data_IF_593431646791
#
_entry.id   IF_593431646791
#
_cell.length_a   1.000
_cell.length_b   1.000
_cell.length_c   1.000
_cell.angle_alpha   90.00
_cell.angle_beta   90.00
_cell.angle_gamma   90.00
#
_symmetry.space_group_name_H-M   'P 1'
#
loop_
_entity.id
_entity.type
_entity.pdbx_description
1 polymer ?
#
# COMPACT_ATOMS: atom_id res chain seq x y z
N UNK A 1 19.43 -1.62 7.14
CA UNK A 1 18.87 -1.46 6.28
C UNK A 1 19.24 -1.40 5.79
N UNK A 2 19.19 -0.98 5.82
CA UNK A 2 19.08 -0.88 5.01
C UNK A 2 18.87 -1.28 4.23
N UNK A 3 18.01 -1.08 3.35
CA UNK A 3 18.05 -1.49 2.97
C UNK A 3 17.56 -1.52 2.26
N UNK A 4 17.58 -1.42 1.91
CA UNK A 4 17.44 -1.12 0.89
C UNK A 4 17.44 -0.26 0.81
N UNK A 5 16.99 -0.82 1.15
CA UNK A 5 16.84 0.01 0.43
C UNK A 5 16.80 1.53 0.48
N UNK A 6 17.00 2.01 -0.50
CA UNK A 6 17.31 3.17 -0.16
C UNK A 6 16.35 4.39 -0.76
N UNK A 7 15.09 3.50 -0.86
CA UNK A 7 13.52 4.39 -0.85
C UNK A 7 13.41 5.10 0.67
N UNK A 8 13.61 4.02 1.58
CA UNK A 8 13.50 4.53 3.09
C UNK A 8 14.56 5.46 3.25
N UNK A 9 15.42 6.35 2.92
CA UNK A 9 16.37 7.46 3.44
C UNK A 9 15.35 8.59 3.22
N UNK A 10 14.21 8.36 2.03
CA UNK A 10 13.17 9.46 2.03
C UNK A 10 12.11 9.15 2.71
N UNK A 11 11.65 8.21 2.83
CA UNK A 11 10.40 7.86 3.53
C UNK A 11 10.95 7.85 4.93
N UNK A 12 9.59 7.77 5.54
CA UNK A 12 9.30 7.96 7.16
C UNK A 12 9.10 6.69 7.64
N UNK A 13 8.37 6.08 6.78
CA UNK A 13 7.82 4.51 7.37
C UNK A 13 8.22 2.94 6.56
N UNK A 14 8.27 2.52 7.06
CA UNK A 14 8.73 1.32 6.95
C UNK A 14 7.67 0.24 6.17
N UNK A 15 7.77 -0.20 4.93
CA UNK A 15 6.66 -1.23 4.61
C UNK A 15 7.14 -2.54 4.63
N UNK A 16 5.62 -2.78 5.00
CA UNK A 16 5.81 -4.76 5.27
C UNK A 16 4.72 -5.37 4.82
N UNK A 17 5.13 -6.28 3.49
CA UNK A 17 3.98 -7.01 2.93
C UNK A 17 3.80 -8.50 3.51
N UNK A 18 2.72 -8.72 3.69
CA UNK A 18 1.96 -9.79 3.96
C UNK A 18 2.24 -11.02 3.37
N UNK A 19 2.36 -11.97 3.56
CA UNK A 19 2.47 -13.81 3.04
C UNK A 19 0.97 -13.42 1.74
N UNK A 20 0.43 -13.38 2.12
CA UNK A 20 -1.18 -13.48 1.17
C UNK A 20 -0.61 -12.39 0.39
N UNK A 21 -0.45 -11.31 0.56
CA UNK A 21 -0.17 -10.13 -0.41
C UNK A 21 0.88 -10.07 -1.56
N UNK A 22 1.70 -11.47 -1.05
CA UNK A 22 3.06 -11.73 -1.74
C UNK A 22 2.45 -12.60 -2.73
N UNK A 23 1.33 -13.00 -2.88
CA UNK A 23 0.63 -13.57 -3.91
C UNK A 23 -0.19 -12.76 -4.95
N UNK A 24 -0.13 -11.40 -4.43
CA UNK A 24 -0.83 -10.79 -5.01
C UNK A 24 -0.02 -9.55 -5.95
N UNK A 25 1.24 -9.36 -5.47
CA UNK A 25 2.58 -9.15 -6.18
C UNK A 25 2.96 -9.87 -7.07
N UNK A 26 2.85 -11.38 -7.16
CA UNK A 26 3.41 -11.96 -8.55
C UNK A 26 2.08 -11.99 -9.46
N UNK A 27 0.91 -11.63 -9.26
CA UNK A 27 -0.25 -11.38 -10.11
C UNK A 27 0.50 -10.01 -10.72
N UNK A 28 0.88 -8.95 -10.04
CA UNK A 28 0.56 -7.74 -10.61
C UNK A 28 1.92 -7.86 -11.67
N UNK A 29 2.75 -8.60 -11.46
CA UNK A 29 4.13 -8.49 -12.28
C UNK A 29 3.68 -8.69 -13.27
N UNK A 30 2.49 -9.70 -13.77
CA UNK A 30 2.00 -9.48 -15.24
C UNK A 30 1.57 -8.46 -16.13
N UNK A 31 1.61 -7.30 -15.40
CA UNK A 31 0.32 -5.91 -15.67
C UNK A 31 1.69 -5.43 -15.60
N UNK A 32 2.29 -4.88 -16.48
CA UNK A 32 3.47 -3.93 -16.62
C UNK A 32 3.14 -2.00 -15.85
N UNK A 33 1.86 -1.37 -16.57
CA UNK A 33 0.25 -0.69 -16.40
C UNK A 33 0.64 -0.32 -14.57
N UNK A 34 -0.19 -2.03 -14.51
CA UNK A 34 -0.97 -2.06 -12.98
C UNK A 34 0.69 -1.81 -11.83
N UNK A 35 1.51 -2.62 -12.34
CA UNK A 35 2.88 -2.56 -11.53
C UNK A 35 3.25 -1.40 -11.26
N UNK A 36 3.38 -0.51 -12.08
CA UNK A 36 3.63 0.95 -12.07
C UNK A 36 3.02 1.85 -11.05
N UNK A 37 1.63 1.94 -11.12
CA UNK A 37 0.55 2.38 -10.33
C UNK A 37 1.07 2.01 -8.89
N UNK A 38 1.31 0.88 -8.60
CA UNK A 38 1.71 0.21 -6.94
C UNK A 38 2.96 1.06 -6.65
N UNK A 39 3.70 0.44 -7.75
CA UNK A 39 5.07 0.94 -7.36
C UNK A 39 4.81 2.79 -6.67
N UNK A 40 4.06 2.93 -7.41
CA UNK A 40 4.03 5.03 -7.14
C UNK A 40 3.48 4.92 -5.73
N UNK A 41 2.42 4.12 -5.53
CA UNK A 41 1.73 4.01 -4.51
C UNK A 41 2.75 4.02 -3.01
N UNK A 42 3.13 2.90 -3.56
CA UNK A 42 3.93 2.37 -2.42
C UNK A 42 5.13 3.52 -1.71
N UNK A 43 5.42 3.98 -2.90
CA UNK A 43 6.63 5.35 -2.71
C UNK A 43 5.86 6.18 -2.04
N UNK A 44 4.96 6.70 -2.13
CA UNK A 44 4.11 7.61 -1.60
C UNK A 44 3.59 7.31 -0.16
N UNK A 45 3.10 6.00 -0.27
CA UNK A 45 2.93 5.92 1.33
C UNK A 45 3.63 5.54 2.45
N UNK A 46 5.27 5.23 1.56
CA UNK A 46 6.19 5.19 2.77
C UNK A 46 6.63 6.66 3.09
N UNK A 47 6.53 8.19 2.54
CA UNK A 47 6.66 8.92 2.66
C UNK A 47 5.77 9.24 3.73
N UNK A 48 4.30 9.54 3.18
CA UNK A 48 3.26 9.95 4.42
C UNK A 48 2.12 9.05 3.51
N UNK A 49 1.40 8.23 4.44
CA UNK A 49 0.66 7.44 4.44
C UNK A 49 -0.88 7.91 4.00
N UNK A 50 -1.02 9.10 4.50
CA UNK A 50 -2.30 10.25 5.10
C UNK A 50 -1.90 11.36 3.84
N UNK A 51 -0.69 10.88 2.59
CA UNK A 51 -1.20 12.42 1.90
C UNK A 51 -2.16 12.18 0.98
N UNK A 52 -2.78 13.54 0.56
CA UNK A 52 -3.65 13.68 -0.42
C UNK A 52 -3.69 15.31 -0.91
N UNK A 53 -3.60 15.15 -2.26
CA UNK A 53 -4.08 13.79 -3.01
C UNK A 53 -3.00 12.79 -3.50
N UNK A 54 -2.58 11.51 -3.41
CA UNK A 54 -4.25 11.12 -4.54
C UNK A 54 -5.04 10.72 -3.15
N UNK A 55 -6.54 10.75 -3.56
CA UNK A 55 -7.10 10.24 -2.10
C UNK A 55 -7.06 8.54 -1.75
N UNK A 56 -7.46 8.46 -0.53
CA UNK A 56 -7.75 7.43 0.21
C UNK A 56 -9.16 7.48 0.98
N UNK A 57 -9.29 6.52 1.33
CA UNK A 57 -10.72 6.28 2.14
C UNK A 57 -10.40 4.97 3.23
N UNK A 58 -10.57 5.46 4.30
CA UNK A 58 -10.60 4.96 5.78
C UNK A 58 -12.11 4.05 5.79
N UNK A 59 -11.07 2.57 6.42
CA UNK A 59 -12.52 1.70 5.97
C UNK A 59 -13.12 1.36 7.41
N UNK A 60 -14.40 0.87 7.27
CA UNK A 60 -14.85 0.83 8.42
C UNK A 60 -15.53 -0.47 8.81
N UNK A 61 -15.82 -1.34 9.76
CA UNK A 61 -16.34 -2.90 10.12
C UNK A 61 -15.01 -3.39 10.57
N UNK A 62 -14.94 -4.30 9.94
CA UNK A 62 -13.99 -5.24 10.61
C UNK A 62 -12.85 -4.77 10.31
N UNK A 63 -12.58 -3.71 9.08
CA UNK A 63 -11.44 -3.68 8.38
C UNK A 63 -11.18 -1.80 9.03
N UNK A 64 -11.35 -1.64 10.20
CA UNK A 64 -11.12 -0.61 10.95
C UNK A 64 -9.65 -0.34 10.90
N UNK A 65 -9.22 0.74 10.97
CA UNK A 65 -8.00 0.88 10.47
C UNK A 65 -6.91 0.69 9.64
N UNK A 66 -7.97 0.14 8.56
CA UNK A 66 -7.19 0.30 7.04
C UNK A 66 -7.69 1.43 6.47
N UNK A 67 -6.70 1.36 5.65
CA UNK A 67 -7.16 2.47 4.58
C UNK A 67 -6.91 1.88 2.88
N UNK A 68 -7.95 2.60 2.33
CA UNK A 68 -7.73 1.83 0.90
C UNK A 68 -7.46 3.01 -0.39
N UNK A 69 -6.74 2.63 -1.43
CA UNK A 69 -6.13 3.83 -2.53
C UNK A 69 -6.64 2.60 -3.62
N UNK A 70 -7.06 3.45 -4.65
CA UNK A 70 -7.07 3.71 -5.86
C UNK A 70 -6.06 2.82 -6.54
N UNK A 71 -5.86 1.84 -7.67
CA UNK A 71 -5.06 1.82 -7.96
C UNK A 71 -5.06 1.52 -9.64
N UNK A 72 -6.25 1.37 -9.70
CA UNK A 72 -6.49 1.45 -11.38
C UNK A 72 -8.64 1.23 -10.61
N UNK A 73 -8.97 1.72 -11.84
CA UNK A 73 -10.70 1.98 -11.59
C UNK A 73 -11.17 0.10 -11.04
N UNK A 74 -10.07 -1.10 -10.88
CA UNK A 74 -10.70 -1.65 -10.92
C UNK A 74 -10.06 -2.53 -9.04
N UNK A 75 -8.63 -2.50 -9.81
CA UNK A 75 -8.04 -3.25 -7.87
C UNK A 75 -7.58 -1.46 -6.93
N UNK A 76 -7.62 -1.73 -5.83
CA UNK A 76 -7.40 -1.08 -4.20
C UNK A 76 -6.24 -1.90 -3.84
N UNK A 77 -5.36 -0.61 -3.33
CA UNK A 77 -4.26 -1.07 -2.32
C UNK A 77 -4.74 -0.99 -1.08
N UNK A 78 -4.67 -2.18 -0.06
CA UNK A 78 -5.34 -1.41 1.36
C UNK A 78 -4.07 -1.51 2.47
N UNK A 79 -4.14 -0.94 3.08
CA UNK A 79 -2.88 -1.22 4.38
C UNK A 79 -3.48 -0.52 5.72
N UNK A 80 -2.90 -0.86 6.69
CA UNK A 80 -3.04 -0.29 7.91
C UNK A 80 -1.35 0.42 8.50
N UNK A 81 -1.31 1.21 9.37
CA UNK A 81 -0.31 2.43 9.49
C UNK A 81 -0.31 1.96 10.92
N UNK A 82 1.01 2.11 11.58
CA UNK A 82 1.48 1.82 13.02
C UNK A 82 2.33 3.28 13.14
N UNK A 83 1.64 3.94 13.45
CA UNK A 83 1.81 5.12 13.76
C UNK A 83 3.41 5.37 14.51
N UNK A 84 3.23 4.57 15.45
CA UNK A 84 4.08 4.31 16.92
C UNK A 84 5.38 3.85 16.12
N UNK A 85 5.65 2.96 15.81
CA UNK A 85 6.60 1.84 15.05
C UNK A 85 7.10 2.72 13.59
N UNK A 86 5.89 3.68 13.17
CA UNK A 86 6.17 3.81 11.87
C UNK A 86 6.32 3.03 10.58
N UNK A 87 5.06 1.94 10.66
CA UNK A 87 4.93 0.83 9.85
C UNK A 87 3.87 0.89 8.96
N UNK A 88 3.72 0.69 8.16
CA UNK A 88 3.02 0.64 6.90
C UNK A 88 2.73 -0.95 6.66
N UNK A 89 1.82 -1.72 6.91
CA UNK A 89 1.18 -2.83 6.55
C UNK A 89 0.36 -3.29 5.59
N UNK A 90 0.96 -3.83 4.42
CA UNK A 90 0.36 -3.80 3.15
C UNK A 90 -0.47 -5.08 3.35
N UNK A 91 -1.91 -4.65 3.09
CA UNK A 91 -2.58 -5.86 3.83
C UNK A 91 -3.28 -6.75 1.97
N UNK A 92 -3.59 -6.10 1.18
CA UNK A 92 -3.94 -6.06 -0.05
C UNK A 92 -3.35 -5.34 -1.31
N UNK A 93 -3.53 -6.05 -2.13
CA UNK A 93 -2.62 -5.04 -3.78
C UNK A 93 -3.79 -5.18 -4.84
N UNK A 94 -4.64 -6.60 -4.69
CA UNK A 94 -5.06 -7.20 -6.14
C UNK A 94 -6.71 -7.17 -5.79
N UNK A 95 -7.29 -7.02 -4.65
CA UNK A 95 -8.96 -7.28 -4.62
C UNK A 95 -9.20 -6.06 -4.51
N UNK A 96 -10.62 -6.30 -4.75
CA UNK A 96 -11.88 -5.44 -5.32
C UNK A 96 -12.51 -5.21 -4.01
N UNK A 97 -12.68 -4.07 -3.13
CA UNK A 97 -13.76 -3.76 -2.01
C UNK A 97 -14.37 -3.01 -2.71
N UNK A 98 -15.69 -3.78 -2.16
CA UNK A 98 -17.12 -2.99 -2.17
C UNK A 98 -17.55 -2.84 -1.21
N UNK A 99 -17.91 -1.29 -0.55
CA UNK A 99 -18.72 -1.09 0.60
C UNK A 99 -19.71 -0.50 0.05
#
# INVERSE_FOLDING_TARGET
LRLRSVKNLSGDYKLMITKSDQKDKEKIKQYPALKRNVQNLLELISENPFQNPPPYERLIGNLKQCYSRRINSQHRLVYMVYEEEKIVKIISMWSHYEF
#
